data_IF_210661643630
#
_entry.id   IF_210661643630
#
_cell.length_a   1.000
_cell.length_b   1.000
_cell.length_c   1.000
_cell.angle_alpha   90.00
_cell.angle_beta   90.00
_cell.angle_gamma   90.00
#
_symmetry.space_group_name_H-M   'P 1'
#
loop_
_entity.id
_entity.type
_entity.pdbx_description
1 polymer ?
#
# COMPACT_ATOMS: atom_id res chain seq x y z
N UNK A 1 20.91 23.35 14.72
CA UNK A 1 20.42 22.08 14.95
C UNK A 1 18.59 21.26 14.61
N UNK A 2 18.03 22.01 15.35
CA UNK A 2 16.41 21.91 15.28
C UNK A 2 15.70 21.95 13.95
N UNK A 3 16.02 23.20 13.44
CA UNK A 3 15.14 23.44 11.93
C UNK A 3 15.65 22.46 10.86
N UNK A 4 16.57 21.61 10.70
CA UNK A 4 16.43 20.93 9.84
C UNK A 4 16.07 19.61 9.87
N UNK A 5 15.50 18.98 11.29
CA UNK A 5 14.35 17.71 11.50
C UNK A 5 13.49 18.29 11.63
N UNK A 6 13.03 19.70 11.51
CA UNK A 6 11.36 20.12 11.40
C UNK A 6 11.23 19.94 9.78
N UNK A 7 11.79 20.51 8.68
CA UNK A 7 12.08 20.13 7.59
C UNK A 7 11.82 18.57 6.96
N UNK A 8 12.27 17.76 7.47
CA UNK A 8 12.36 16.61 6.89
C UNK A 8 10.69 15.80 7.68
N UNK A 9 10.69 16.19 8.70
CA UNK A 9 8.87 16.12 9.50
C UNK A 9 8.46 16.56 8.07
N UNK A 10 8.39 17.73 8.06
CA UNK A 10 7.05 18.18 6.91
C UNK A 10 7.20 17.73 5.43
N UNK A 11 8.66 17.60 4.84
CA UNK A 11 8.76 16.61 3.97
C UNK A 11 7.71 15.25 3.43
N UNK A 12 8.18 14.74 4.58
CA UNK A 12 7.24 13.29 4.35
C UNK A 12 5.50 13.36 3.75
N UNK A 13 4.78 14.24 4.36
CA UNK A 13 3.40 14.32 4.27
C UNK A 13 3.28 15.05 3.00
N UNK A 14 4.26 16.23 2.59
CA UNK A 14 4.11 16.63 1.44
C UNK A 14 4.35 15.75 -0.06
N UNK A 15 5.53 14.63 0.07
CA UNK A 15 5.45 13.23 -0.55
C UNK A 15 4.49 12.48 -0.72
N UNK A 16 3.70 12.39 0.46
CA UNK A 16 2.74 11.29 0.62
C UNK A 16 1.04 11.72 0.25
N UNK A 17 1.27 13.02 -0.04
CA UNK A 17 0.31 14.25 -0.42
C UNK A 17 -0.02 14.02 -2.24
N UNK A 18 1.70 14.25 -2.43
CA UNK A 18 1.82 14.05 -4.34
C UNK A 18 1.39 12.65 -4.44
N UNK A 19 1.44 11.76 -3.55
CA UNK A 19 1.28 10.33 -4.30
C UNK A 19 -0.33 10.28 -4.29
N UNK A 20 -0.93 10.90 -3.84
CA UNK A 20 -2.59 10.91 -3.96
C UNK A 20 -3.62 11.38 -5.11
N UNK A 21 -3.17 11.48 -6.23
CA UNK A 21 -3.69 11.63 -7.53
C UNK A 21 -5.41 12.01 -7.37
N UNK A 22 -5.53 12.32 -6.69
CA UNK A 22 -7.72 12.66 -6.24
C UNK A 22 -7.67 13.87 -6.63
N UNK A 23 -7.45 14.42 -8.04
CA UNK A 23 -7.96 15.43 -8.37
C UNK A 23 -9.70 14.87 -9.00
N UNK A 24 -10.48 14.89 -8.11
CA UNK A 24 -12.02 14.98 -8.30
C UNK A 24 -12.42 16.22 -9.40
N UNK A 25 -11.87 16.14 -10.75
CA UNK A 25 -12.16 16.76 -11.89
C UNK A 25 -13.64 16.40 -12.62
N UNK A 26 -14.75 16.02 -12.42
CA UNK A 26 -15.80 16.13 -12.99
C UNK A 26 -16.02 16.56 -14.29
N UNK A 27 -15.03 16.65 -15.19
CA UNK A 27 -14.91 16.96 -16.41
C UNK A 27 -14.26 16.36 -17.78
N UNK A 28 -14.63 15.95 -18.72
CA UNK A 28 -13.96 15.15 -20.02
C UNK A 28 -12.64 15.49 -20.33
N UNK A 29 -12.01 15.98 -19.63
CA UNK A 29 -10.53 15.75 -19.94
C UNK A 29 -9.85 13.93 -19.26
N UNK A 30 -9.18 13.77 -20.75
CA UNK A 30 -8.61 12.76 -21.18
C UNK A 30 -7.26 11.96 -19.84
N UNK A 31 -7.64 12.16 -18.36
CA UNK A 31 -6.39 11.43 -17.86
C UNK A 31 -6.25 9.89 -18.10
N UNK A 32 -4.42 10.52 -17.98
CA UNK A 32 -4.06 8.56 -18.24
C UNK A 32 -4.98 7.47 -17.54
N UNK A 33 -5.37 8.34 -16.47
CA UNK A 33 -6.20 7.05 -16.01
C UNK A 33 -7.13 6.51 -16.22
N UNK A 34 -8.07 7.49 -17.26
CA UNK A 34 -9.20 7.08 -18.34
C UNK A 34 -8.66 6.28 -19.09
N UNK A 35 -7.85 6.32 -20.04
CA UNK A 35 -6.81 5.20 -20.46
C UNK A 35 -6.78 4.17 -20.49
N UNK A 36 -5.89 4.26 -19.19
CA UNK A 36 -5.08 3.31 -18.83
C UNK A 36 -5.78 2.42 -17.86
N UNK A 37 -7.19 2.68 -17.20
CA UNK A 37 -7.73 1.76 -16.14
C UNK A 37 -9.31 1.73 -16.94
N UNK A 38 -10.11 2.74 -16.84
CA UNK A 38 -11.36 2.85 -17.59
C UNK A 38 -11.65 2.53 -19.03
N UNK A 39 -10.77 2.84 -19.85
CA UNK A 39 -11.21 2.52 -21.14
C UNK A 39 -11.07 0.57 -21.32
N UNK A 40 -9.41 -0.37 -20.68
CA UNK A 40 -9.45 -1.67 -21.26
C UNK A 40 -10.82 -2.01 -20.23
N UNK A 41 -11.27 -1.77 -18.77
CA UNK A 41 -12.09 -2.67 -17.97
C UNK A 41 -13.59 -2.32 -18.99
N UNK A 42 -13.82 -0.94 -19.78
CA UNK A 42 -15.32 -1.25 -20.26
C UNK A 42 -15.41 -2.04 -21.58
N UNK A 43 -14.29 -1.94 -22.47
CA UNK A 43 -13.78 -2.99 -23.43
C UNK A 43 -13.64 -4.36 -23.25
N UNK A 44 -13.36 -4.69 -21.53
CA UNK A 44 -13.08 -6.11 -21.45
C UNK A 44 -14.70 -6.42 -21.26
N UNK A 45 -15.56 -6.08 -20.39
CA UNK A 45 -17.05 -5.35 -20.16
C UNK A 45 -18.00 -6.09 -21.76
N UNK A 46 -17.29 -4.65 -22.35
CA UNK A 46 -18.32 -5.47 -23.61
C UNK A 46 -18.44 -6.10 -24.15
N UNK A 47 -16.78 -6.93 -24.56
CA UNK A 47 -16.43 -7.86 -24.86
C UNK A 47 -16.75 -9.48 -24.82
N UNK A 48 -17.06 -9.37 -23.57
CA UNK A 48 -17.59 -10.46 -22.34
C UNK A 48 -19.29 -10.30 -22.97
N UNK A 49 -19.83 -9.43 -22.53
CA UNK A 49 -20.87 -9.05 -22.42
C UNK A 49 -21.72 -9.71 -23.91
N UNK A 50 -20.83 -9.15 -25.31
CA UNK A 50 -20.80 -9.99 -26.29
C UNK A 50 -21.06 -11.31 -26.51
N UNK A 51 -20.22 -11.95 -25.77
CA UNK A 51 -19.95 -13.49 -25.99
C UNK A 51 -21.50 -14.35 -24.86
N UNK A 52 -21.84 -13.65 -24.38
CA UNK A 52 -23.08 -13.71 -23.02
C UNK A 52 -24.24 -13.35 -23.72
N UNK A 53 -24.25 -12.63 -25.15
CA UNK A 53 -25.56 -12.49 -25.45
C UNK A 53 -26.28 -11.02 -25.21
N UNK A 54 -25.71 -9.95 -24.69
CA UNK A 54 -26.30 -8.89 -24.11
C UNK A 54 -25.94 -8.87 -22.36
N UNK A 55 -26.07 -10.21 -21.82
CA UNK A 55 -26.16 -10.45 -20.54
C UNK A 55 -24.82 -9.89 -19.82
N UNK A 56 -24.85 -8.75 -19.57
CA UNK A 56 -23.75 -8.12 -18.73
C UNK A 56 -23.87 -8.97 -17.25
N UNK A 57 -24.41 -9.39 -16.75
CA UNK A 57 -24.59 -9.71 -15.23
C UNK A 57 -24.11 -11.04 -15.06
N UNK A 58 -24.03 -12.04 -16.11
CA UNK A 58 -23.36 -13.03 -16.52
C UNK A 58 -22.12 -12.81 -16.62
N UNK A 59 -21.67 -11.69 -17.35
CA UNK A 59 -20.50 -10.85 -17.99
C UNK A 59 -18.91 -10.81 -16.78
N UNK A 60 -20.40 -9.82 -15.90
CA UNK A 60 -19.69 -9.13 -14.25
C UNK A 60 -18.85 -10.09 -13.80
N UNK A 61 -19.93 -10.99 -13.43
CA UNK A 61 -19.75 -12.73 -12.50
C UNK A 61 -18.75 -13.15 -12.90
N UNK A 62 -18.54 -13.48 -14.31
CA UNK A 62 -17.56 -14.20 -14.96
C UNK A 62 -15.89 -13.82 -14.55
N UNK A 63 -15.79 -12.11 -14.88
CA UNK A 63 -15.06 -11.35 -14.78
C UNK A 63 -14.40 -11.66 -13.66
N UNK A 64 -15.24 -11.58 -12.60
CA UNK A 64 -14.80 -11.02 -11.11
C UNK A 64 -13.80 -12.54 -10.86
N UNK A 65 -14.22 -13.46 -11.18
CA UNK A 65 -14.37 -15.01 -10.74
C UNK A 65 -12.62 -14.98 -11.18
N UNK A 66 -12.52 -14.68 -12.45
CA UNK A 66 -11.21 -14.70 -13.17
C UNK A 66 -10.25 -14.00 -12.57
N UNK A 67 -10.77 -12.74 -12.26
CA UNK A 67 -9.87 -11.49 -11.59
C UNK A 67 -9.64 -12.20 -10.39
N UNK A 68 -10.09 -13.53 -9.50
CA UNK A 68 -10.17 -13.65 -8.16
C UNK A 68 -9.43 -15.08 -7.97
N UNK A 69 -9.46 -15.76 -9.15
CA UNK A 69 -8.59 -17.13 -9.37
C UNK A 69 -6.76 -16.45 -9.72
N UNK A 70 -6.87 -15.13 -10.14
CA UNK A 70 -5.55 -14.54 -10.74
C UNK A 70 -4.55 -13.96 -9.72
N UNK A 71 -5.55 -13.28 -8.71
CA UNK A 71 -5.20 -12.62 -7.85
C UNK A 71 -4.96 -13.17 -6.40
N UNK A 72 -5.63 -14.69 -6.13
CA UNK A 72 -5.22 -15.22 -4.88
C UNK A 72 -4.08 -16.03 -4.94
N UNK A 73 -3.58 -16.40 -5.65
CA UNK A 73 -2.16 -17.02 -6.01
C UNK A 73 -0.92 -15.84 -5.48
N UNK A 74 -1.35 -14.71 -6.15
CA UNK A 74 -0.78 -13.45 -5.67
C UNK A 74 -1.10 -13.64 -4.70
N UNK A 75 -1.69 -13.19 -4.04
CA UNK A 75 -1.66 -12.74 -2.43
C UNK A 75 -1.26 -14.06 -1.55
N UNK A 76 -1.17 -15.11 -1.78
CA UNK A 76 -0.73 -16.01 -0.98
C UNK A 76 0.75 -16.02 -1.19
N UNK A 77 1.62 -15.40 -2.22
CA UNK A 77 2.91 -15.49 -2.27
C UNK A 77 3.64 -14.16 -1.63
N UNK A 78 2.37 -12.57 -1.78
CA UNK A 78 2.49 -12.07 -0.72
C UNK A 78 2.45 -12.02 0.34
N UNK A 79 1.52 -12.87 1.15
CA UNK A 79 1.31 -13.36 2.60
C UNK A 79 2.49 -13.93 3.09
N UNK A 80 2.92 -15.46 1.87
CA UNK A 80 4.09 -15.95 2.84
C UNK A 80 5.21 -14.97 2.51
N UNK A 81 5.19 -13.98 2.38
CA UNK A 81 6.39 -13.14 2.42
C UNK A 81 6.36 -12.02 3.98
N UNK A 82 4.85 -11.64 4.02
CA UNK A 82 5.12 -11.15 5.12
C UNK A 82 5.06 -11.93 6.26
N UNK A 83 4.34 -13.24 6.50
CA UNK A 83 4.59 -14.23 7.51
C UNK A 83 6.17 -14.39 7.29
N UNK A 84 6.90 -14.95 6.82
CA UNK A 84 8.44 -15.03 6.94
C UNK A 84 8.78 -13.98 8.30
N UNK A 85 8.52 -12.42 7.59
CA UNK A 85 8.96 -11.49 8.50
C UNK A 85 8.47 -11.56 9.82
N UNK A 86 7.17 -12.12 10.21
CA UNK A 86 6.79 -12.35 11.54
C UNK A 86 7.61 -13.62 11.79
N UNK A 87 7.65 -14.19 11.88
CA UNK A 87 8.37 -15.62 12.03
C UNK A 87 9.66 -15.08 12.87
N UNK A 88 10.62 -14.98 11.97
CA UNK A 88 11.88 -14.21 11.95
C UNK A 88 11.94 -12.72 13.26
N UNK A 89 10.36 -12.22 13.73
CA UNK A 89 10.89 -11.33 14.30
C UNK A 89 10.25 -12.25 16.12
N UNK A 90 9.70 -13.37 15.85
CA UNK A 90 9.68 -13.95 17.09
C UNK A 90 10.99 -15.15 17.55
N UNK A 91 11.47 -15.08 16.50
CA UNK A 91 12.92 -15.39 17.27
C UNK A 91 13.67 -14.45 17.69
N UNK A 92 13.92 -13.11 16.77
CA UNK A 92 14.53 -12.00 17.27
C UNK A 92 14.04 -10.88 18.37
N UNK A 93 12.36 -11.11 18.42
CA UNK A 93 11.93 -10.27 19.62
C UNK A 93 12.90 -10.75 21.07
N UNK A 94 13.60 -10.88 21.56
CA UNK A 94 14.26 -11.26 22.60
C UNK A 94 15.62 -10.52 22.39
N UNK A 95 16.05 -10.12 21.20
CA UNK A 95 17.28 -9.52 20.84
C UNK A 95 17.07 -8.17 21.00
N UNK A 96 15.59 -7.65 19.97
CA UNK A 96 15.10 -6.62 20.10
C UNK A 96 14.53 -5.70 21.28
N UNK A 97 13.71 -6.98 22.21
CA UNK A 97 13.54 -5.97 23.77
C UNK A 97 14.91 -6.35 24.55
N UNK A 98 16.05 -6.77 24.82
CA UNK A 98 17.42 -6.73 25.02
C UNK A 98 17.91 -5.42 24.20
N UNK A 99 17.80 -5.06 23.03
CA UNK A 99 18.69 -4.23 22.41
C UNK A 99 17.34 -2.60 22.91
N UNK A 100 16.10 -3.05 23.08
CA UNK A 100 15.05 -1.73 23.12
C UNK A 100 15.73 -1.21 24.97
N UNK A 101 15.83 -2.55 25.97
CA UNK A 101 16.05 -2.05 26.88
C UNK A 101 17.30 -1.31 27.08
N UNK A 102 18.64 -2.05 26.60
CA UNK A 102 19.91 -1.08 26.14
C UNK A 102 19.55 0.09 25.87
N UNK A 103 19.21 0.74 24.80
CA UNK A 103 18.82 1.77 24.41
C UNK A 103 17.48 2.63 25.23
N UNK A 104 16.60 2.19 26.38
CA UNK A 104 15.89 3.02 26.94
C UNK A 104 16.77 3.12 27.81
N UNK A 105 17.76 2.76 28.75
CA UNK A 105 18.81 2.30 29.35
C UNK A 105 19.62 3.68 28.94
N UNK A 106 20.52 3.77 28.15
CA UNK A 106 20.92 4.79 26.84
C UNK A 106 20.08 6.48 27.16
N UNK A 107 19.80 6.43 26.80
CA UNK A 107 18.65 7.31 26.75
C UNK A 107 18.17 7.91 28.12
N UNK A 108 18.50 7.28 29.19
CA UNK A 108 18.00 7.92 30.61
C UNK A 108 19.32 8.34 30.85
N UNK A 109 20.22 7.58 30.12
CA UNK A 109 21.51 7.99 30.72
C UNK A 109 21.91 9.99 29.99
N UNK A 110 21.40 9.89 29.12
CA UNK A 110 21.76 10.99 28.38
C UNK A 110 20.96 12.29 28.64
N UNK A 111 19.23 11.95 28.86
CA UNK A 111 18.59 12.86 29.67
C UNK A 111 19.25 13.32 31.08
N UNK A 112 19.75 12.38 31.63
CA UNK A 112 20.00 12.75 33.07
C UNK A 112 21.38 13.50 33.24
N UNK A 113 22.27 13.60 31.95
CA UNK A 113 23.66 14.20 31.61
C UNK A 113 22.93 15.80 31.35
N UNK A 114 21.97 15.79 30.79
CA UNK A 114 21.26 17.01 30.33
C UNK A 114 20.50 18.03 31.06
N UNK A 115 20.56 17.77 32.08
CA UNK A 115 20.05 18.31 33.12
C UNK A 115 20.41 18.53 34.21
N UNK A 116 21.67 18.86 33.80
CA UNK A 116 23.32 19.47 35.08
C UNK A 116 23.66 20.90 34.66
#
# INVERSE_FOLDING_TARGET
MMRIKWLFLLSIPLFLTACNKSQQTHNHDQGIFNMIFVQPIDKLLHALGHLYGENYGLAIITIVLIIRVLLLPFMVLQVKNMHMMREKTEVVQPQIDTLKENVKLAKTQEAKTRSK
#
